data_IF_249891576187
#
_entry.id   IF_249891576187
#
_cell.length_a   1.000
_cell.length_b   1.000
_cell.length_c   1.000
_cell.angle_alpha   90.00
_cell.angle_beta   90.00
_cell.angle_gamma   90.00
#
_symmetry.space_group_name_H-M   'P 1'
#
loop_
_entity.id
_entity.type
_entity.pdbx_description
1 polymer ?
#
# COMPACT_ATOMS: atom_id res chain seq x y z
N UNK A 1 -18.21 44.87 2.44
CA UNK A 1 -17.43 43.67 2.89
C UNK A 1 -16.92 43.04 1.61
N UNK A 2 -15.78 42.57 1.53
CA UNK A 2 -15.48 41.86 0.05
C UNK A 2 -15.55 40.54 0.84
N UNK A 3 -16.24 39.32 0.06
CA UNK A 3 -16.37 37.57 0.15
C UNK A 3 -15.52 37.24 -0.08
N UNK A 4 -13.68 37.95 -0.75
CA UNK A 4 -12.84 37.02 -1.37
C UNK A 4 -12.52 36.22 -0.67
N UNK A 5 -12.63 34.69 -0.58
CA UNK A 5 -11.54 33.84 -1.15
C UNK A 5 -11.65 33.13 0.30
N UNK A 6 -12.26 32.12 0.76
CA UNK A 6 -11.97 30.76 1.15
C UNK A 6 -11.23 30.01 -0.21
N UNK A 7 -10.18 29.97 -0.40
CA UNK A 7 -9.03 29.22 -1.26
C UNK A 7 -9.30 27.66 -0.15
N UNK A 8 -9.97 26.82 -0.97
CA UNK A 8 -9.53 25.56 -0.47
C UNK A 8 -8.59 25.18 -0.63
N UNK A 9 -7.67 24.53 0.65
CA UNK A 9 -6.40 23.70 0.18
C UNK A 9 -7.02 22.26 0.45
N UNK A 10 -6.21 21.68 -1.22
CA UNK A 10 -6.48 20.26 -1.38
C UNK A 10 -4.87 20.08 -0.33
N UNK A 11 -4.88 18.94 0.24
CA UNK A 11 -4.19 18.43 1.28
C UNK A 11 -3.60 17.37 0.53
N UNK A 12 -2.52 16.72 0.14
CA UNK A 12 -2.31 14.89 -0.27
C UNK A 12 -1.60 14.81 0.18
N UNK A 13 -2.09 13.32 1.00
CA UNK A 13 -1.26 12.40 1.80
C UNK A 13 -0.79 11.24 1.38
N UNK A 14 0.69 10.43 1.64
CA UNK A 14 1.10 9.56 1.01
C UNK A 14 1.36 9.00 2.07
N UNK A 15 0.85 7.45 1.89
CA UNK A 15 0.81 6.31 2.84
C UNK A 15 1.59 5.13 2.19
N UNK A 16 2.51 4.22 2.97
CA UNK A 16 3.21 3.03 2.24
C UNK A 16 2.91 1.64 2.50
N UNK A 17 2.14 0.86 1.50
CA UNK A 17 1.62 -0.10 2.11
C UNK A 17 3.08 -1.04 1.66
N UNK A 18 3.35 -1.55 2.72
CA UNK A 18 4.56 -3.20 3.17
C UNK A 18 3.91 -4.88 2.42
N UNK A 19 3.95 -5.15 1.71
CA UNK A 19 3.55 -6.12 0.62
C UNK A 19 4.43 -7.57 0.88
N UNK A 20 5.59 -7.17 1.76
CA UNK A 20 6.66 -8.36 1.85
C UNK A 20 7.14 -8.55 0.84
N UNK A 21 7.66 -9.82 1.17
CA UNK A 21 8.51 -10.41 0.08
C UNK A 21 8.08 -11.10 -1.11
N UNK A 22 6.68 -11.59 -0.79
CA UNK A 22 6.03 -12.96 -1.58
C UNK A 22 5.49 -11.99 -2.90
N UNK A 23 5.17 -10.56 -3.25
CA UNK A 23 5.02 -9.55 -4.08
C UNK A 23 5.99 -8.63 -4.18
N UNK A 24 6.05 -9.29 -5.76
CA UNK A 24 6.63 -8.55 -6.88
C UNK A 24 6.26 -7.53 -7.87
N UNK A 25 7.13 -6.87 -7.97
CA UNK A 25 6.89 -5.47 -8.57
C UNK A 25 6.18 -5.84 -9.98
N UNK A 26 6.76 -6.84 -10.52
CA UNK A 26 5.92 -7.25 -11.83
C UNK A 26 4.45 -8.22 -11.55
N UNK A 27 3.66 -8.21 -10.08
CA UNK A 27 2.52 -8.98 -9.65
C UNK A 27 2.20 -7.76 -9.52
N UNK A 28 2.13 -6.86 -9.19
CA UNK A 28 1.42 -5.85 -8.95
C UNK A 28 0.98 -4.69 -10.24
N UNK A 29 2.03 -4.78 -10.98
CA UNK A 29 1.98 -4.41 -12.55
C UNK A 29 0.82 -4.91 -12.95
N UNK A 30 0.88 -6.24 -13.13
CA UNK A 30 -0.10 -7.24 -13.70
C UNK A 30 -1.10 -6.85 -13.12
N UNK A 31 -1.47 -7.06 -11.89
CA UNK A 31 -2.78 -7.35 -11.42
C UNK A 31 -3.41 -5.94 -11.29
N UNK A 32 -2.24 -4.90 -10.45
CA UNK A 32 -3.16 -3.54 -10.49
C UNK A 32 -3.92 -3.23 -12.09
N UNK A 33 -3.99 -3.51 -12.89
CA UNK A 33 -4.60 -3.21 -14.14
C UNK A 33 -6.11 -3.83 -14.13
N UNK A 34 -6.43 -5.07 -13.14
CA UNK A 34 -7.79 -5.48 -13.02
C UNK A 34 -8.16 -4.29 -12.01
N UNK A 35 -7.64 -3.65 -10.95
CA UNK A 35 -7.93 -2.64 -10.41
C UNK A 35 -6.97 -2.52 -8.99
N UNK A 36 -7.69 -2.44 -8.22
CA UNK A 36 -7.04 -1.77 -6.50
C UNK A 36 -8.16 -2.06 -5.62
N UNK A 37 -8.26 -2.62 -4.80
CA UNK A 37 -9.64 -1.96 -4.20
C UNK A 37 -9.47 -1.64 -2.82
N UNK A 38 -9.25 -0.90 -1.37
CA UNK A 38 -9.16 -0.64 -0.18
C UNK A 38 -10.33 -0.41 0.54
N UNK A 39 -10.60 -0.84 1.69
CA UNK A 39 -11.33 -0.23 2.83
C UNK A 39 -10.41 -0.86 3.94
N UNK A 40 -11.24 0.09 5.30
CA UNK A 40 -11.12 0.01 6.16
C UNK A 40 -9.57 0.29 7.03
N UNK A 41 -9.50 1.97 6.05
CA UNK A 41 -8.30 2.92 6.39
C UNK A 41 -9.09 3.54 7.41
N UNK A 42 -9.90 3.91 8.35
CA UNK A 42 -10.27 4.71 9.28
C UNK A 42 -9.84 3.93 10.52
N UNK A 43 -10.42 2.61 10.36
CA UNK A 43 -10.29 1.37 11.35
C UNK A 43 -9.17 1.13 11.80
N UNK A 44 -7.51 1.45 11.21
CA UNK A 44 -6.81 1.11 11.08
C UNK A 44 -6.17 -0.49 11.13
N UNK A 45 -6.93 -0.91 9.79
CA UNK A 45 -7.22 -2.57 9.95
C UNK A 45 -7.26 -2.37 8.14
N UNK A 46 -6.89 -1.70 7.37
CA UNK A 46 -7.35 -1.40 6.19
C UNK A 46 -6.83 -3.20 5.49
N UNK A 47 -7.96 -3.38 4.64
CA UNK A 47 -8.16 -4.50 3.85
C UNK A 47 -8.05 -3.88 2.10
N UNK A 48 -7.02 -4.63 1.54
CA UNK A 48 -6.59 -4.32 0.22
C UNK A 48 -7.15 -5.78 -0.59
N UNK A 49 -7.48 -5.40 -2.04
CA UNK A 49 -7.36 -6.19 -3.02
C UNK A 49 -6.89 -6.02 -4.01
N UNK A 50 -6.17 -6.55 -3.89
CA UNK A 50 -5.33 -6.85 -5.31
C UNK A 50 -5.24 -8.13 -6.07
N UNK A 51 -6.11 -7.47 -7.10
CA UNK A 51 -6.50 -9.41 -8.46
C UNK A 51 -7.00 -10.10 -7.93
N UNK A 52 -6.36 -11.15 -7.40
CA UNK A 52 -7.47 -12.29 -6.39
C UNK A 52 -6.82 -12.73 -5.21
N UNK A 53 -5.80 -11.84 -4.82
CA UNK A 53 -5.25 -11.86 -3.13
C UNK A 53 -6.06 -10.58 -2.75
N UNK A 54 -6.07 -11.38 -1.19
CA UNK A 54 -6.57 -10.19 -0.33
C UNK A 54 -5.50 -10.49 0.85
N UNK A 55 -5.40 -8.84 1.10
CA UNK A 55 -4.34 -8.63 2.06
C UNK A 55 -5.09 -7.80 3.50
N UNK A 56 -4.72 -8.15 4.78
CA UNK A 56 -5.03 -7.36 5.96
C UNK A 56 -3.98 -6.96 6.46
N UNK A 57 -4.12 -5.23 6.68
CA UNK A 57 -3.48 -4.76 6.51
C UNK A 57 -3.06 -3.84 8.70
N UNK A 58 -1.82 -3.68 9.16
CA UNK A 58 -1.73 -3.00 10.31
C UNK A 58 -1.30 -1.83 10.14
N UNK A 59 -1.32 -0.97 10.67
CA UNK A 59 -0.89 -0.01 10.57
C UNK A 59 0.54 0.87 11.71
N UNK A 60 1.71 1.25 10.99
CA UNK A 60 2.70 0.64 11.60
C UNK A 60 3.41 2.34 11.56
N UNK A 61 3.14 3.16 12.71
CA UNK A 61 3.79 4.10 12.51
C UNK A 61 5.28 4.19 12.93
N UNK A 62 5.76 4.13 12.12
CA UNK A 62 7.45 4.19 11.96
C UNK A 62 8.13 5.21 12.06
N UNK A 63 9.10 4.96 13.51
CA UNK A 63 9.92 5.84 14.14
C UNK A 63 10.76 6.84 12.72
N UNK A 64 10.78 7.49 12.42
CA UNK A 64 11.41 8.29 11.07
C UNK A 64 10.26 8.76 9.80
N UNK A 65 10.97 9.39 8.66
CA UNK A 65 10.67 9.80 7.46
C UNK A 65 10.94 8.91 6.55
N UNK A 66 10.18 8.05 5.67
CA UNK A 66 10.35 7.54 4.42
C UNK A 66 10.47 8.92 2.99
N UNK A 67 11.47 8.94 2.59
CA UNK A 67 11.36 10.16 1.56
C UNK A 67 11.73 9.65 0.11
N UNK A 68 10.36 9.46 -0.52
CA UNK A 68 10.16 8.78 -2.20
C UNK A 68 10.32 9.43 -2.87
N UNK A 69 11.16 9.14 -4.28
CA UNK A 69 11.49 9.43 -5.17
C UNK A 69 11.34 8.93 -6.47
N UNK A 70 11.42 9.83 -7.30
CA UNK A 70 11.15 9.44 -8.79
C UNK A 70 12.62 9.10 -9.51
N UNK A 71 12.54 7.91 -10.61
CA UNK A 71 13.58 7.69 -11.18
C UNK A 71 13.17 7.78 -12.64
N UNK A 72 13.87 8.87 -12.81
CA UNK A 72 13.60 9.54 -14.45
C UNK A 72 14.91 8.88 -14.98
N UNK A 73 15.07 7.87 -16.31
CA UNK A 73 15.40 7.70 -17.46
C UNK A 73 16.19 8.98 -18.31
N UNK A 74 17.39 9.55 -18.13
CA UNK A 74 16.91 10.02 -19.73
C UNK A 74 17.63 9.51 -20.43
N UNK A 75 16.73 9.68 -21.28
CA UNK A 75 17.17 9.23 -22.94
C UNK A 75 17.71 10.32 -23.25
N UNK A 76 19.10 9.90 -23.85
CA UNK A 76 19.74 10.92 -24.68
C UNK A 76 19.93 11.41 -25.85
N UNK A 77 19.26 12.63 -25.88
CA UNK A 77 19.29 13.13 -27.45
C UNK A 77 19.95 12.77 -28.05
N UNK A 78 19.88 11.70 -29.16
CA UNK A 78 20.66 11.66 -30.47
C UNK A 78 20.53 12.44 -31.40
N UNK A 79 20.24 13.60 -31.33
CA UNK A 79 20.24 14.96 -32.50
C UNK A 79 21.84 15.57 -32.62
N UNK A 80 22.67 15.42 -31.33
CA UNK A 80 23.50 16.41 -31.17
C UNK A 80 24.68 16.01 -31.84
N UNK A 81 25.93 16.40 -32.45
CA UNK A 81 27.32 15.72 -32.77
C UNK A 81 27.83 14.67 -31.58
N UNK A 82 27.50 14.80 -30.70
CA UNK A 82 28.25 14.24 -29.18
C UNK A 82 28.23 12.82 -29.41
N UNK A 83 26.99 11.96 -29.69
CA UNK A 83 27.02 10.74 -30.07
C UNK A 83 28.21 10.14 -31.47
N UNK A 84 28.41 10.97 -32.20
CA UNK A 84 29.19 10.70 -33.11
C UNK A 84 30.79 10.53 -32.63
N UNK A 85 30.74 11.60 -31.29
CA UNK A 85 32.55 11.81 -31.18
C UNK A 85 32.50 10.39 -29.75
N UNK A 86 31.51 9.98 -29.22
CA UNK A 86 31.45 9.08 -28.37
C UNK A 86 31.79 7.67 -29.18
N UNK A 87 31.61 7.39 -30.37
CA UNK A 87 31.45 6.16 -31.17
C UNK A 87 33.07 5.86 -31.82
N UNK A 88 33.99 6.90 -31.43
CA UNK A 88 35.28 7.10 -31.83
C UNK A 88 35.97 6.51 -30.62
N UNK A 89 35.89 6.40 -29.85
CA UNK A 89 36.71 5.68 -28.67
C UNK A 89 36.58 4.34 -28.75
N UNK A 90 38.01 3.36 -28.76
CA UNK A 90 38.16 2.54 -29.28
C UNK A 90 37.34 1.34 -27.48
N UNK A 91 37.15 0.29 -28.25
CA UNK A 91 35.64 -0.71 -27.91
C UNK A 91 36.57 -1.24 -26.70
N UNK A 92 37.09 -1.05 -25.86
CA UNK A 92 37.51 -1.05 -24.28
C UNK A 92 36.81 -0.59 -22.93
N UNK A 93 35.99 -0.98 -22.60
CA UNK A 93 35.61 -1.03 -21.35
C UNK A 93 34.16 0.22 -20.75
N UNK A 94 33.14 -0.18 -21.32
CA UNK A 94 32.15 -0.19 -20.52
C UNK A 94 30.89 -0.69 -21.09
N UNK A 95 29.47 -0.93 -20.70
CA UNK A 95 28.46 -0.86 -21.05
C UNK A 95 27.58 0.50 -20.74
N UNK A 96 27.37 0.81 -22.02
CA UNK A 96 26.47 2.08 -21.87
C UNK A 96 25.98 2.29 -20.83
N UNK A 97 26.07 2.78 -19.67
CA UNK A 97 25.10 2.93 -18.83
C UNK A 97 23.92 4.20 -18.83
N UNK A 98 23.04 3.38 -18.61
CA UNK A 98 21.59 4.91 -18.72
C UNK A 98 22.32 5.33 -17.31
N UNK A 99 22.00 7.05 -17.76
CA UNK A 99 21.56 8.19 -17.04
C UNK A 99 20.72 8.30 -16.38
N UNK A 100 20.47 7.56 -15.17
CA UNK A 100 19.06 7.95 -14.13
C UNK A 100 19.72 9.42 -13.35
N UNK A 101 17.96 9.85 -13.40
CA UNK A 101 17.85 11.43 -12.95
C UNK A 101 17.01 10.81 -11.36
N UNK A 102 17.36 11.08 -10.27
CA UNK A 102 16.24 11.36 -9.48
C UNK A 102 15.80 12.50 -8.43
N UNK A 103 14.29 12.17 -8.44
CA UNK A 103 13.34 13.47 -7.86
C UNK A 103 12.50 13.66 -7.23
N UNK A 104 12.76 14.20 -6.18
CA UNK A 104 11.96 14.25 -4.53
C UNK A 104 10.41 14.14 -5.34
N UNK A 105 10.15 12.97 -4.45
CA UNK A 105 8.61 13.23 -4.96
C UNK A 105 7.60 13.17 -3.52
N UNK A 106 7.56 12.82 -2.01
CA UNK A 106 6.74 12.73 -1.06
C UNK A 106 7.37 12.60 -0.05
N UNK A 107 7.47 12.83 1.11
CA UNK A 107 8.09 12.15 2.00
C UNK A 107 6.09 11.70 2.87
N UNK A 108 6.64 10.82 3.77
CA UNK A 108 5.47 9.65 4.46
C UNK A 108 6.22 9.08 5.68
N UNK A 109 5.61 9.09 7.06
CA UNK A 109 6.02 8.12 8.13
C UNK A 109 4.59 7.59 8.44
N UNK A 110 3.75 6.97 7.61
CA UNK A 110 2.81 6.35 7.65
C UNK A 110 3.25 5.27 6.83
N UNK A 111 3.59 3.71 7.76
CA UNK A 111 3.32 2.18 6.54
C UNK A 111 2.01 1.55 6.82
N UNK A 112 1.87 1.20 6.06
CA UNK A 112 0.70 -0.02 6.63
C UNK A 112 1.38 -1.58 5.94
N UNK A 113 1.60 -2.42 6.90
CA UNK A 113 1.97 -3.77 7.15
C UNK A 113 1.31 -4.80 6.27
N UNK A 114 1.48 -5.77 5.46
CA UNK A 114 -0.01 -6.17 4.62
C UNK A 114 0.46 -7.43 4.88
N UNK A 115 -0.14 -8.24 5.10
CA UNK A 115 -0.34 -9.93 5.25
C UNK A 115 -1.13 -10.45 4.58
N UNK A 116 -1.16 -11.41 3.53
CA UNK A 116 -2.11 -12.24 2.82
C UNK A 116 -2.77 -13.23 3.42
N UNK A 117 -4.28 -12.96 3.57
CA UNK A 117 -5.19 -13.21 3.83
C UNK A 117 -6.65 -14.77 2.81
N UNK A 118 -6.87 -15.63 3.96
CA UNK A 118 -7.88 -16.12 3.43
C UNK A 118 -9.27 -15.91 3.32
N UNK A 119 -10.42 -15.50 2.75
CA UNK A 119 -12.00 -15.33 3.23
C UNK A 119 -12.49 -16.57 3.04
N UNK A 120 -12.72 -16.69 4.63
CA UNK A 120 -13.38 -17.58 4.83
C UNK A 120 -15.35 -17.68 5.28
N UNK A 121 -16.17 -18.33 4.95
CA UNK A 121 -17.23 -18.10 5.35
C UNK A 121 -17.14 -18.65 7.06
N UNK A 122 -18.50 -17.52 7.31
CA UNK A 122 -18.32 -17.94 8.97
C UNK A 122 -19.41 -19.05 8.88
N UNK A 123 -18.85 -19.82 9.85
CA UNK A 123 -20.00 -20.87 10.46
C UNK A 123 -21.22 -20.36 11.14
N UNK A 124 -22.64 -20.95 11.03
CA UNK A 124 -23.36 -20.75 12.15
C UNK A 124 -23.24 -20.88 13.66
N UNK A 125 -23.35 -19.82 14.21
CA UNK A 125 -22.93 -20.07 15.51
C UNK A 125 -24.24 -21.29 16.23
N UNK A 126 -23.68 -22.12 16.73
CA UNK A 126 -24.84 -22.75 17.47
C UNK A 126 -25.13 -22.21 18.66
N UNK A 127 -26.49 -21.55 18.71
CA UNK A 127 -26.89 -21.58 20.32
C UNK A 127 -26.93 -22.26 21.04
N UNK A 128 -25.98 -21.98 22.12
CA UNK A 128 -26.14 -22.98 23.00
C UNK A 128 -27.23 -22.51 23.77
N UNK A 129 -28.43 -23.26 24.42
CA UNK A 129 -29.56 -23.55 24.72
C UNK A 129 -29.40 -23.69 26.64
N UNK A 130 -29.52 -21.91 26.85
CA UNK A 130 -29.34 -21.52 28.48
C UNK A 130 -30.60 -22.69 28.67
N UNK A 131 -30.30 -22.61 29.22
CA UNK A 131 -31.34 -24.49 30.05
C UNK A 131 -31.39 -23.71 31.54
N UNK A 132 -32.08 -22.54 31.69
CA UNK A 132 -32.92 -22.06 32.91
C UNK A 132 -33.34 -23.42 34.11
N UNK A 133 -32.33 -23.61 34.78
CA UNK A 133 -32.71 -24.44 36.08
C UNK A 133 -34.03 -23.11 36.79
N UNK A 134 -35.34 -23.23 36.74
CA UNK A 134 -35.90 -22.37 37.41
C UNK A 134 -36.09 -23.41 38.84
N UNK A 135 -35.36 -22.95 39.85
CA UNK A 135 -35.55 -23.95 41.55
C UNK A 135 -36.84 -22.43 41.57
N UNK A 136 -37.40 -22.67 41.79
CA UNK A 136 -38.70 -22.04 42.52
C UNK A 136 -40.08 -23.18 43.29
N UNK A 137 -39.48 -23.27 44.79
CA UNK A 137 -40.80 -24.12 45.33
C UNK A 137 -40.47 -24.16 47.00
N UNK A 138 -40.17 -23.65 47.67
CA UNK A 138 -40.78 -23.95 48.92
C UNK A 138 -41.20 -25.51 49.39
N UNK A 139 -40.57 -26.14 50.52
CA UNK A 139 -41.81 -26.90 51.33
C UNK A 139 -41.22 -26.36 52.93
N UNK A 140 -41.69 -25.77 53.24
CA UNK A 140 -41.87 -25.44 54.81
C UNK A 140 -42.76 -26.73 55.67
N UNK A 141 -41.44 -27.41 57.02
CA UNK A 141 -42.16 -27.93 57.74
C UNK A 141 -41.32 -28.25 58.34
N UNK A 142 -41.18 -27.91 59.79
CA UNK A 142 -41.63 -28.90 61.24
C UNK A 142 -41.09 -27.47 62.24
#
# INVERSE_FOLDING_TARGET
>A
MSDSEYEYEEESSYVTFDMGKTVTSNFVEQKARAGCRIVGMEEGQPLLQLGGLTFEGTVDETVGTHLLFEIKEKVHDTKGLLPLLTSMRTDDDAPKQQKYSVEYFCSTENTVKMDTVTIRPKAPEKEESKVVATEDALDVQM
#
